data_IF_061681491447
#
_entry.id   IF_061681491447
#
_cell.length_a   1.000
_cell.length_b   1.000
_cell.length_c   1.000
_cell.angle_alpha   90.00
_cell.angle_beta   90.00
_cell.angle_gamma   90.00
#
_symmetry.space_group_name_H-M   'P 1'
#
loop_
_entity.id
_entity.type
_entity.pdbx_description
1 polymer ?
#
# COMPACT_ATOMS: atom_id res chain seq x y z
N UNK A 1 27.86 30.01 8.06
CA UNK A 1 26.34 30.50 7.88
C UNK A 1 25.73 29.58 7.10
N UNK A 2 25.33 28.30 7.65
CA UNK A 2 25.06 26.61 7.09
C UNK A 2 23.78 27.02 7.11
N UNK A 3 23.37 27.01 5.93
CA UNK A 3 21.69 26.86 5.18
C UNK A 3 21.18 25.38 5.60
N UNK A 4 20.40 25.51 6.44
CA UNK A 4 19.36 23.86 6.34
C UNK A 4 18.47 24.40 5.43
N UNK A 5 18.67 23.90 4.05
CA UNK A 5 17.36 23.34 3.55
C UNK A 5 16.43 22.51 4.00
N UNK A 6 15.31 22.67 4.81
CA UNK A 6 14.59 22.29 5.43
C UNK A 6 13.55 21.88 4.13
N UNK A 7 13.64 20.40 3.51
CA UNK A 7 12.71 20.02 2.86
C UNK A 7 11.32 19.56 3.23
N UNK A 8 10.25 21.11 3.38
CA UNK A 8 8.91 20.92 3.84
C UNK A 8 8.47 19.67 2.40
N UNK A 9 8.28 18.75 2.73
CA UNK A 9 8.05 17.51 1.40
C UNK A 9 6.39 17.58 2.51
N UNK A 10 5.69 18.52 2.66
CA UNK A 10 3.93 17.82 2.85
C UNK A 10 3.39 16.83 2.21
N UNK A 11 3.90 15.98 1.84
CA UNK A 11 2.63 14.98 0.92
C UNK A 11 1.72 14.72 1.63
N UNK A 12 0.40 15.61 1.50
CA UNK A 12 -0.92 15.11 1.30
C UNK A 12 -1.70 14.42 0.52
N UNK A 13 -1.66 12.79 0.79
CA UNK A 13 -1.89 11.74 -0.05
C UNK A 13 -2.75 10.67 0.39
N UNK A 14 -3.92 10.80 0.30
CA UNK A 14 -5.10 10.23 1.10
C UNK A 14 -4.93 8.75 0.35
N UNK A 15 -4.05 7.86 0.74
CA UNK A 15 -3.97 6.43 0.20
C UNK A 15 -5.25 5.29 -0.08
N UNK A 16 -6.93 6.14 0.87
CA UNK A 16 -7.97 5.62 0.45
C UNK A 16 -7.78 3.65 1.81
N UNK A 17 -8.42 3.81 2.09
CA UNK A 17 -8.96 2.40 2.75
C UNK A 17 -9.49 1.37 2.76
N UNK A 18 -9.21 0.15 2.68
CA UNK A 18 -10.57 -1.28 2.24
C UNK A 18 -11.40 -1.23 2.90
N UNK A 19 -12.70 -1.45 1.92
CA UNK A 19 -13.90 -0.86 2.98
C UNK A 19 -14.38 -2.06 3.00
N UNK A 20 -13.81 -2.87 2.62
CA UNK A 20 -14.68 -4.61 2.84
C UNK A 20 -12.68 -5.19 2.37
N UNK A 21 -12.36 -6.55 2.99
CA UNK A 21 -11.42 -7.63 2.08
C UNK A 21 -11.59 -7.81 0.74
N UNK A 22 -10.67 -7.61 -0.13
CA UNK A 22 -10.73 -8.11 -1.36
C UNK A 22 -11.41 -9.69 -1.16
N UNK A 23 -10.85 -10.53 -0.12
CA UNK A 23 -10.94 -12.12 -0.48
C UNK A 23 -12.48 -12.19 -0.24
N UNK A 24 -13.46 -11.63 0.74
CA UNK A 24 -14.64 -11.27 1.59
C UNK A 24 -15.67 -12.26 0.20
N UNK A 25 -15.46 -12.01 -1.18
CA UNK A 25 -16.52 -12.63 -2.10
C UNK A 25 -15.79 -13.06 -2.99
N UNK A 26 -14.22 -13.63 -2.71
CA UNK A 26 -13.65 -14.39 -3.51
C UNK A 26 -14.09 -15.62 -3.93
N UNK A 27 -13.78 -16.09 -5.29
CA UNK A 27 -14.27 -17.44 -5.34
C UNK A 27 -12.99 -18.20 -5.04
N UNK A 28 -12.06 -17.94 -4.94
CA UNK A 28 -10.81 -18.63 -4.98
C UNK A 28 -10.29 -18.81 -2.65
N UNK A 29 -11.65 -18.46 -2.08
CA UNK A 29 -11.47 -18.25 -1.01
C UNK A 29 -11.00 -19.08 0.13
N UNK A 30 -12.19 -20.41 -0.75
CA UNK A 30 -11.85 -22.14 -0.06
C UNK A 30 -10.32 -21.97 -0.40
N UNK A 31 -9.53 -21.53 -0.89
CA UNK A 31 -8.22 -22.18 -1.59
C UNK A 31 -7.16 -21.17 -0.87
N UNK A 32 -7.58 -20.21 0.21
CA UNK A 32 -6.39 -19.43 1.01
C UNK A 32 -6.57 -20.06 1.94
N UNK A 33 -4.93 -19.96 2.37
CA UNK A 33 -4.31 -19.14 1.86
C UNK A 33 -3.25 -19.39 0.62
N UNK A 34 -3.23 -20.54 -0.11
CA UNK A 34 -2.02 -20.56 -1.34
C UNK A 34 -2.42 -20.37 -2.18
N UNK A 35 -3.57 -19.42 -2.68
CA UNK A 35 -4.22 -18.70 -3.94
C UNK A 35 -3.62 -17.17 -3.65
N UNK A 36 -2.83 -16.98 -2.14
CA UNK A 36 -2.30 -15.46 -1.97
C UNK A 36 -1.24 -15.43 -2.78
N UNK A 37 -0.41 -16.28 -2.94
CA UNK A 37 1.18 -16.21 -3.71
C UNK A 37 1.05 -15.68 -5.30
N UNK A 38 -0.27 -15.81 -5.91
CA UNK A 38 -0.73 -15.69 -7.09
C UNK A 38 -1.82 -15.19 -7.99
N UNK A 39 -1.94 -13.75 -6.59
CA UNK A 39 -3.01 -13.43 -6.38
C UNK A 39 -2.98 -11.80 -6.89
N UNK A 40 -3.15 -11.67 -7.90
CA UNK A 40 -2.78 -10.09 -8.98
C UNK A 40 -3.58 -8.88 -7.84
N UNK A 41 -4.86 -9.20 -7.23
CA UNK A 41 -5.19 -8.39 -6.92
C UNK A 41 -4.67 -7.87 -5.69
N UNK A 42 -4.77 -8.77 -4.66
CA UNK A 42 -3.60 -8.51 -3.39
C UNK A 42 -2.21 -7.87 -4.30
N UNK A 43 -1.12 -8.18 -4.91
CA UNK A 43 0.30 -7.77 -5.66
C UNK A 43 -0.83 -6.45 -5.71
N UNK A 44 -1.56 -6.43 -6.35
CA UNK A 44 -1.93 -4.46 -7.04
C UNK A 44 -1.94 -3.60 -5.53
N UNK A 45 -2.76 -4.46 -4.85
CA UNK A 45 -2.78 -3.60 -3.56
C UNK A 45 -1.88 -3.40 -2.06
N UNK A 46 -0.43 -4.45 -2.36
CA UNK A 46 0.93 -4.44 -1.89
C UNK A 46 1.60 -3.66 -2.46
N UNK A 47 1.64 -3.34 -3.90
CA UNK A 47 2.31 -2.74 -4.74
C UNK A 47 1.94 -0.74 -4.38
N UNK A 48 0.96 -0.93 -4.47
CA UNK A 48 -0.02 0.61 -4.15
C UNK A 48 0.32 1.14 -2.74
N UNK A 49 0.33 0.24 -1.44
CA UNK A 49 0.46 0.18 0.19
C UNK A 49 2.02 0.75 -0.29
N UNK A 50 2.85 -0.08 -0.92
CA UNK A 50 4.31 -0.19 -0.59
C UNK A 50 5.01 1.08 -0.83
N UNK A 51 4.22 1.50 -2.23
CA UNK A 51 4.73 3.28 -3.23
C UNK A 51 4.62 4.20 -2.06
N UNK A 52 3.24 4.03 -1.43
CA UNK A 52 2.47 4.77 -0.69
C UNK A 52 3.47 5.17 0.48
N UNK A 53 3.92 3.95 1.15
CA UNK A 53 4.58 4.03 2.80
C UNK A 53 5.80 4.54 2.07
N UNK A 54 6.69 4.33 1.08
CA UNK A 54 7.77 4.48 0.44
C UNK A 54 7.90 6.50 0.15
N UNK A 55 7.18 6.27 0.34
CA UNK A 55 6.51 8.14 0.23
C UNK A 55 6.60 9.18 1.81
N UNK A 56 6.64 8.11 2.47
CA UNK A 56 6.97 8.98 4.03
C UNK A 56 8.43 8.24 5.02
N UNK A 57 9.03 7.53 3.99
CA UNK A 57 10.51 7.60 4.62
C UNK A 57 11.37 8.71 4.47
N UNK A 58 11.36 9.21 5.42
CA UNK A 58 12.04 10.67 5.83
C UNK A 58 12.63 10.28 6.72
N UNK A 59 14.12 10.08 7.65
CA UNK A 59 14.73 9.79 8.98
C UNK A 59 14.54 8.36 9.13
#
# INVERSE_FOLDING_TARGET
MERKIGYDFKFDFEIGYLIKSPCKKCNQRDHFPKCAEDCTMLDQIQTILSDAISLTRNV
#
